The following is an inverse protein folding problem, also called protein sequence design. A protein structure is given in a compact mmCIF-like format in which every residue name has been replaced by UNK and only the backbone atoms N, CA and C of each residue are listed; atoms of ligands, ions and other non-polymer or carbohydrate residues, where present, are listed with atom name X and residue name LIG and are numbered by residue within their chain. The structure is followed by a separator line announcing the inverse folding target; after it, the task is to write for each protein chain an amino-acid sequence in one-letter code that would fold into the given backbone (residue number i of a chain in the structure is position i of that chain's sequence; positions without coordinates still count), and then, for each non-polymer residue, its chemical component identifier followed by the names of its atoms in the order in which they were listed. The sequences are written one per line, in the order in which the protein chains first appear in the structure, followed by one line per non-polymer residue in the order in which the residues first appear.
data_IF_829820710936
#
_entry.id   IF_829820710936
#
_cell.length_a   1.000
_cell.length_b   1.000
_cell.length_c   1.000
_cell.angle_alpha   90.00
_cell.angle_beta   90.00
_cell.angle_gamma   90.00
#
_symmetry.space_group_name_H-M   'P 1'
#
loop_
_entity.id
_entity.type
_entity.pdbx_description
1 polymer ?
#
# COMPACT_ATOMS: atom_id res chain seq x y z
N UNK A 1 2.58 31.08 -40.56
CA UNK A 1 2.20 31.03 -39.04
C UNK A 1 1.04 29.75 -38.56
N UNK A 2 1.58 29.06 -37.76
CA UNK A 2 0.87 28.29 -36.96
C UNK A 2 1.71 27.19 -35.87
N UNK A 3 2.16 27.77 -35.08
CA UNK A 3 3.05 27.14 -33.60
C UNK A 3 2.14 26.24 -32.96
N UNK A 4 2.04 24.99 -33.56
CA UNK A 4 1.76 23.98 -32.60
C UNK A 4 2.64 24.31 -30.92
N UNK A 5 1.08 24.61 -29.98
CA UNK A 5 1.80 24.40 -28.59
C UNK A 5 1.63 23.41 -28.23
N UNK A 6 2.74 22.44 -28.08
CA UNK A 6 2.80 21.28 -27.64
C UNK A 6 2.06 21.14 -25.85
N UNK A 7 1.14 21.11 -25.87
CA UNK A 7 0.17 20.97 -23.84
C UNK A 7 0.66 19.87 -22.99
N UNK A 8 2.40 20.13 -22.99
CA UNK A 8 2.77 19.05 -21.82
C UNK A 8 1.78 18.83 -20.45
N UNK A 9 0.94 18.23 -20.53
CA UNK A 9 -0.04 17.82 -19.13
C UNK A 9 0.86 17.44 -18.04
N UNK A 10 1.38 18.65 -17.33
CA UNK A 10 1.96 18.58 -16.21
C UNK A 10 1.04 17.98 -15.32
N UNK A 11 0.94 16.73 -15.06
CA UNK A 11 0.32 15.90 -14.20
C UNK A 11 0.64 16.59 -12.68
N UNK A 12 -0.41 17.23 -12.06
CA UNK A 12 0.31 17.59 -10.55
C UNK A 12 0.63 16.30 -9.60
N UNK A 13 1.58 17.02 -8.81
CA UNK A 13 2.23 16.46 -7.58
C UNK A 13 1.26 15.27 -7.17
N UNK A 14 0.17 15.85 -6.80
CA UNK A 14 -0.98 14.75 -5.92
C UNK A 14 -1.35 14.00 -6.95
N UNK A 15 -1.71 13.94 -8.27
CA UNK A 15 -1.92 12.93 -9.50
C UNK A 15 -0.76 12.23 -9.48
N UNK A 16 0.56 12.50 -8.96
CA UNK A 16 1.72 11.26 -9.41
C UNK A 16 1.85 10.06 -7.91
N UNK A 17 1.46 10.94 -6.92
CA UNK A 17 1.93 10.01 -5.44
C UNK A 17 0.21 9.35 -5.20
N UNK A 18 -0.99 9.94 -5.85
CA UNK A 18 -2.13 9.24 -5.76
C UNK A 18 -2.15 7.84 -6.11
N UNK A 19 -1.61 7.71 -7.90
CA UNK A 19 -1.20 6.38 -8.92
C UNK A 19 -0.49 5.45 -8.27
N UNK A 20 0.46 6.11 -7.66
CA UNK A 20 1.87 5.50 -7.16
C UNK A 20 1.28 4.75 -5.43
N UNK A 21 0.19 5.46 -4.82
CA UNK A 21 -0.31 4.98 -3.55
C UNK A 21 -0.97 3.54 -4.41
N UNK A 22 -1.77 3.90 -5.07
CA UNK A 22 -3.01 2.66 -5.65
C UNK A 22 -2.19 1.63 -6.22
N UNK A 23 -0.86 1.91 -6.78
CA UNK A 23 0.25 0.37 -7.71
C UNK A 23 0.64 -0.01 -6.15
N UNK A 24 1.12 0.65 -5.31
CA UNK A 24 1.68 -0.33 -4.30
C UNK A 24 0.30 -0.76 -3.10
N UNK A 25 -0.12 -0.22 -3.36
CA UNK A 25 -1.58 -1.40 -2.33
C UNK A 25 -2.42 -2.26 -3.05
N UNK A 26 -2.24 -2.49 -4.31
CA UNK A 26 -2.17 -3.87 -5.07
C UNK A 26 -1.09 -4.34 -4.84
N UNK A 27 -0.32 -4.14 -4.99
CA UNK A 27 0.97 -5.21 -4.89
C UNK A 27 1.18 -5.61 -3.72
N UNK A 28 1.25 -5.10 -2.69
CA UNK A 28 0.87 -5.47 -0.90
C UNK A 28 -0.38 -6.46 -1.06
N UNK A 29 -1.24 -6.00 -1.37
CA UNK A 29 -2.36 -6.97 -1.11
C UNK A 29 -2.14 -8.12 -2.21
N UNK A 30 -1.60 -8.31 -2.94
CA UNK A 30 -1.24 -9.53 -3.88
C UNK A 30 -0.31 -10.25 -2.95
N UNK A 31 1.12 -9.80 -2.40
CA UNK A 31 1.91 -9.74 -1.87
C UNK A 31 1.27 -10.88 -0.16
N UNK A 32 0.41 -10.30 0.61
CA UNK A 32 -0.48 -10.53 1.53
C UNK A 32 -1.24 -11.86 1.24
N UNK A 33 -2.15 -11.66 -0.28
CA UNK A 33 -2.76 -12.27 -1.02
C UNK A 33 -1.95 -14.37 -0.57
N UNK A 34 -1.00 -13.96 -1.57
CA UNK A 34 0.51 -15.14 -1.56
C UNK A 34 0.88 -15.87 0.20
N UNK A 35 1.20 -15.07 0.57
CA UNK A 35 1.24 -15.32 2.23
C UNK A 35 0.11 -15.99 2.55
N UNK A 36 -1.33 -15.75 2.81
CA UNK A 36 -2.18 -17.24 2.94
C UNK A 36 -2.10 -18.22 2.77
N UNK A 37 -1.38 -19.03 1.61
CA UNK A 37 -0.92 -19.97 1.29
C UNK A 37 0.14 -21.01 2.49
N UNK A 38 0.90 -20.02 3.03
CA UNK A 38 1.93 -20.56 4.09
C UNK A 38 1.34 -19.81 5.52
N UNK A 39 0.88 -19.41 6.15
CA UNK A 39 0.57 -18.37 7.47
C UNK A 39 -0.81 -19.77 8.05
N UNK A 40 -0.53 -19.75 9.20
CA UNK A 40 -1.58 -20.61 10.14
C UNK A 40 -3.28 -20.10 9.64
N UNK A 41 -3.58 -19.14 9.71
CA UNK A 41 -4.78 -18.40 9.78
C UNK A 41 -5.16 -17.42 8.55
N UNK A 42 -5.20 -18.51 6.94
CA UNK A 42 -5.49 -17.99 6.08
C UNK A 42 -6.18 -16.57 5.71
N UNK A 43 -7.53 -16.94 6.28
CA UNK A 43 -8.49 -16.04 6.58
C UNK A 43 -8.30 -14.57 6.81
N UNK A 44 -7.58 -14.41 7.51
CA UNK A 44 -6.97 -13.30 8.26
C UNK A 44 -6.47 -12.69 7.34
N UNK A 45 -5.25 -13.58 6.56
CA UNK A 45 -4.28 -12.95 5.94
C UNK A 45 -5.12 -11.94 4.28
N UNK A 46 -6.06 -13.15 3.98
CA UNK A 46 -7.32 -12.76 2.96
C UNK A 46 -8.01 -11.95 2.74
N UNK A 47 -8.44 -11.84 4.37
CA UNK A 47 -9.30 -10.28 4.86
C UNK A 47 -8.07 -8.86 4.73
N UNK A 48 -6.35 -9.12 4.86
CA UNK A 48 -6.26 -7.53 4.93
C UNK A 48 -5.88 -7.59 3.87
N UNK A 49 -5.44 -8.39 2.62
CA UNK A 49 -5.26 -8.39 1.31
C UNK A 49 -6.83 -7.64 0.70
N UNK A 50 -7.71 -7.87 1.59
CA UNK A 50 -8.88 -7.62 0.78
C UNK A 50 -9.45 -5.95 1.08
N UNK A 51 -8.67 -5.78 2.71
CA UNK A 51 -8.59 -4.31 2.62
C UNK A 51 -7.73 -3.09 2.06
N UNK A 52 -6.75 -3.71 1.53
CA UNK A 52 -5.67 -3.40 0.71
C UNK A 52 -6.49 -2.63 -0.34
N UNK A 53 -6.97 -3.59 -1.20
CA UNK A 53 -8.34 -3.48 -2.18
C UNK A 53 -8.80 -2.29 -1.89
N UNK A 54 -9.43 -2.56 -0.91
CA UNK A 54 -10.74 -1.38 -0.27
C UNK A 54 -10.14 -0.14 -0.13
N UNK A 55 -8.77 0.32 0.29
CA UNK A 55 -8.07 0.90 -0.04
C UNK A 55 -7.61 1.32 -0.99
N UNK A 56 -7.10 0.71 -2.47
CA UNK A 56 -7.10 1.27 -3.67
C UNK A 56 -8.28 1.69 -4.36
N UNK A 57 -9.39 1.06 -4.25
CA UNK A 57 -10.54 1.85 -4.92
C UNK A 57 -11.28 3.06 -3.97
N UNK A 58 -10.96 2.98 -2.86
CA UNK A 58 -11.33 4.74 -2.19
C UNK A 58 -10.30 5.53 -2.46
N UNK A 59 -8.45 5.24 -2.66
CA UNK A 59 -7.72 6.16 -3.49
C UNK A 59 -8.44 6.35 -4.57
N UNK A 60 -9.08 5.71 -5.27
CA UNK A 60 -9.47 5.86 -6.71
C UNK A 60 -10.62 7.01 -6.86
N UNK A 61 -11.62 6.44 -5.58
CA UNK A 61 -12.81 7.90 -5.17
C UNK A 61 -12.16 9.39 -4.95
N UNK A 62 -11.06 9.80 -4.81
CA UNK A 62 -10.07 11.16 -4.48
C UNK A 62 -10.10 11.82 -3.16
N UNK A 63 -10.98 11.13 -2.46
CA UNK A 63 -10.99 11.27 -0.66
C UNK A 63 -9.59 11.31 -0.13
N UNK A 64 -9.27 11.67 0.94
CA UNK A 64 -8.57 11.40 2.36
C UNK A 64 -8.52 10.35 2.80
N UNK A 65 -9.47 9.21 2.88
CA UNK A 65 -9.82 7.90 3.48
C UNK A 65 -9.03 7.00 2.93
N UNK A 66 -8.81 6.90 1.69
CA UNK A 66 -8.41 5.98 0.93
C UNK A 66 -6.59 5.86 1.86
N UNK A 67 -5.83 6.96 1.17
CA UNK A 67 -4.53 6.79 1.98
C UNK A 67 -4.46 6.72 3.45
N UNK A 68 -5.76 7.41 4.38
CA UNK A 68 -5.64 6.92 5.69
C UNK A 68 -5.75 5.65 5.96
N UNK A 69 -6.69 4.70 5.49
CA UNK A 69 -7.03 3.27 5.26
C UNK A 69 -5.82 2.28 5.06
N UNK A 70 -5.09 2.99 4.03
CA UNK A 70 -3.54 2.27 3.71
C UNK A 70 -2.66 2.55 4.96
N UNK A 71 -2.84 3.55 5.00
CA UNK A 71 -1.59 3.94 6.20
C UNK A 71 -1.51 2.93 7.62
N UNK A 72 -2.92 3.44 8.30
CA UNK A 72 -3.86 2.17 9.11
C UNK A 72 -3.08 0.74 8.92
N UNK A 73 -3.45 0.28 7.60
CA UNK A 73 -3.15 -1.36 7.48
C UNK A 73 -1.68 -0.91 7.67
N UNK A 74 -0.88 -0.21 6.67
CA UNK A 74 0.72 -0.27 6.80
C UNK A 74 0.98 -0.47 8.20
N UNK A 75 0.65 0.30 9.34
CA UNK A 75 1.23 0.53 10.77
C UNK A 75 0.88 -1.21 11.09
N UNK A 76 -0.28 -1.38 11.01
CA UNK A 76 -0.82 -3.00 11.67
C UNK A 76 0.16 -3.96 11.05
N UNK A 77 0.34 -4.30 9.40
CA UNK A 77 1.43 -4.73 9.36
C UNK A 77 3.01 -4.82 9.70
N UNK A 78 3.05 -3.58 9.76
CA UNK A 78 4.70 -3.91 10.77
C UNK A 78 4.73 -4.18 12.30
N UNK A 79 3.83 -3.58 12.88
CA UNK A 79 3.89 -4.50 14.07
C UNK A 79 3.68 -5.99 14.13
N UNK A 80 2.57 -6.51 13.39
CA UNK A 80 2.50 -7.78 12.95
C UNK A 80 3.34 -8.47 12.94
N UNK A 81 4.30 -7.96 11.92
CA UNK A 81 5.34 -8.59 11.39
C UNK A 81 6.46 -8.41 12.19
N UNK A 82 6.76 -7.36 13.04
CA UNK A 82 8.04 -7.30 14.01
C UNK A 82 7.52 -7.85 15.37
N UNK A 83 6.36 -8.10 15.86
CA UNK A 83 5.89 -8.96 17.50
C UNK A 83 5.42 -10.18 17.26
N UNK A 84 4.93 -10.44 15.89
CA UNK A 84 4.20 -11.72 16.38
C UNK A 84 4.01 -12.18 14.92
N UNK A 85 5.37 -12.25 13.82
CA UNK A 85 5.99 -13.27 12.90
C UNK A 85 6.38 -14.62 13.57
N UNK A 86 6.70 -15.16 14.52
CA UNK A 86 7.20 -16.40 14.92
C UNK A 86 5.74 -17.21 15.45
N UNK A 87 4.59 -16.16 15.86
CA UNK A 87 3.33 -17.06 16.06
C UNK A 87 2.55 -16.96 15.03
N UNK A 88 2.91 -16.40 13.83
CA UNK A 88 1.77 -16.77 12.51
C UNK A 88 2.32 -17.97 11.99
N UNK A 89 3.06 -18.30 11.94
CA UNK A 89 4.06 -19.27 11.00
C UNK A 89 4.94 -20.60 12.23
N UNK A 90 3.84 -21.26 12.94
CA UNK A 90 4.63 -22.25 13.76
C UNK A 90 5.08 -23.75 12.47
N UNK A 91 6.47 -23.82 12.87
CA UNK A 91 6.63 -24.84 12.35
C UNK A 91 7.46 -24.58 10.51
N UNK A 92 6.61 -23.37 9.96
CA UNK A 92 7.40 -23.00 8.84
C UNK A 92 8.38 -22.13 8.77
N UNK A 93 9.67 -22.01 8.12
CA UNK A 93 10.73 -21.17 8.30
C UNK A 93 10.16 -20.48 6.98
N UNK A 94 9.59 -19.16 7.04
CA UNK A 94 9.06 -18.17 6.21
C UNK A 94 10.85 -17.55 5.60
N UNK A 95 11.51 -18.05 4.44
CA UNK A 95 12.28 -16.77 4.15
C UNK A 95 12.91 -15.64 4.92
N UNK A 96 13.92 -15.13 5.46
CA UNK A 96 14.29 -13.90 5.59
C UNK A 96 13.90 -12.42 4.61
N UNK A 97 14.40 -13.20 3.54
CA UNK A 97 13.96 -12.10 2.49
C UNK A 97 12.71 -11.54 2.33
N UNK A 98 11.75 -12.82 2.23
CA UNK A 98 10.17 -12.46 2.47
C UNK A 98 9.89 -11.55 2.82
N UNK A 99 10.11 -11.63 4.16
CA UNK A 99 9.87 -10.83 5.46
C UNK A 99 10.34 -9.40 5.36
N UNK A 100 11.62 -9.23 4.84
CA UNK A 100 12.58 -7.91 4.17
C UNK A 100 11.29 -7.06 3.25
N UNK A 101 11.17 -7.90 2.38
CA UNK A 101 10.99 -7.79 0.83
C UNK A 101 9.12 -6.67 1.55
N UNK A 102 8.49 -7.92 2.25
CA UNK A 102 7.50 -7.29 2.80
C UNK A 102 7.21 -5.64 3.75
N UNK A 103 8.24 -5.82 4.88
CA UNK A 103 8.71 -4.77 5.16
C UNK A 103 9.08 -2.97 4.62
N UNK A 104 9.55 -3.75 3.57
CA UNK A 104 10.20 -2.68 2.54
C UNK A 104 8.55 -2.15 1.53
N UNK A 105 8.25 -3.23 1.16
CA UNK A 105 7.07 -2.44 0.57
C UNK A 105 5.83 -1.56 1.55
N UNK A 106 5.73 -2.28 2.66
CA UNK A 106 5.08 -1.44 4.13
C UNK A 106 5.57 0.04 4.15
N UNK A 107 6.81 0.03 4.08
CA UNK A 107 7.39 1.21 4.36
C UNK A 107 7.32 2.25 3.22
N UNK A 108 7.30 1.76 1.91
CA UNK A 108 7.42 2.87 0.41
C UNK A 108 5.93 3.11 0.33
N UNK A 109 4.69 2.41 1.21
CA UNK A 109 3.01 2.52 0.83
C UNK A 109 3.09 4.07 1.99
N UNK A 110 3.64 3.46 2.87
CA UNK A 110 3.76 4.54 4.62
C UNK A 110 4.12 6.21 3.45
N UNK A 111 5.46 5.93 3.17
CA UNK A 111 5.64 7.18 2.53
C UNK A 111 5.04 7.66 1.47
N UNK A 112 4.33 6.65 0.77
CA UNK A 112 3.16 7.21 -0.17
C UNK A 112 2.14 7.99 0.12
N UNK A 113 1.79 7.39 1.25
CA UNK A 113 0.43 8.20 1.81
C UNK A 113 0.65 9.26 2.32
N UNK A 114 1.93 9.49 3.18
CA UNK A 114 2.42 10.47 3.63
C UNK A 114 2.70 11.81 2.54
N UNK A 115 3.56 11.06 1.44
CA UNK A 115 3.16 11.99 0.15
C UNK A 115 1.97 12.54 -0.74
N UNK A 116 0.97 11.59 -0.26
CA UNK A 116 -0.57 12.00 -0.95
C UNK A 116 -0.82 12.78 0.08
N UNK A 117 -1.00 12.66 1.26
CA UNK A 117 -1.75 13.53 2.06
C UNK A 117 -0.82 15.04 2.02
N UNK A 118 0.23 14.57 2.28
CA UNK A 118 0.60 16.07 2.05
C UNK A 118 0.40 17.14 0.35
N UNK A 119 0.33 16.34 -0.54
CA UNK A 119 -0.20 16.77 -1.66
C UNK A 119 -1.42 17.43 -1.81
N UNK A 120 -2.17 16.63 -1.21
CA UNK A 120 -3.37 17.05 -0.85
C UNK A 120 -3.58 18.14 -0.16
N UNK A 121 -3.09 18.08 1.18
CA UNK A 121 -2.91 19.40 2.17
C UNK A 121 -2.75 20.56 1.48
N UNK A 122 -1.86 20.28 0.57
CA UNK A 122 -0.94 21.70 -0.01
C UNK A 122 -2.14 22.24 -1.50
N UNK A 123 -3.32 21.59 -2.06
CA UNK A 123 -3.78 21.90 -2.84
C UNK A 123 -5.56 22.57 -2.16
N UNK A 124 -5.62 22.68 -1.03
CA UNK A 124 -6.65 23.22 -0.44
C UNK A 124 -6.02 24.50 0.27
#
# INVERSE_FOLDING_TARGET
MASQASSSSSRSPSSKWRTFLQVISVVVAIEIGLHSFIVREPVVTLVLAALWLVGFFWIRRGGRGGPVLIGVLSLFELLGTLFFSNEAAPGVTVPAWIIIVHVVLVCVALAAVVMTLKAQSAAT
#
